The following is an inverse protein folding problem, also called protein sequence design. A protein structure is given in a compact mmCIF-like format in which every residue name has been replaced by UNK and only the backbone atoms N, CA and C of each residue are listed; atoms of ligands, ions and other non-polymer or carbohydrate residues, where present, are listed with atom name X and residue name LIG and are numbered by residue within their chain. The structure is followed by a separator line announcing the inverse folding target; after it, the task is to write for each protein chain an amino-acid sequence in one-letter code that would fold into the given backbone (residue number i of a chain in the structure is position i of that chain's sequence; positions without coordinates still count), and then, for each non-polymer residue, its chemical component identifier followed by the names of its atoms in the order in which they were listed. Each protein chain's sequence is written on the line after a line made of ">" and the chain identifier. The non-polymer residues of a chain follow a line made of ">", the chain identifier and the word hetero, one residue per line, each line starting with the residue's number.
data_IF_399734063776
#
_entry.id   IF_399734063776
#
_cell.length_a   1.000
_cell.length_b   1.000
_cell.length_c   1.000
_cell.angle_alpha   90.00
_cell.angle_beta   90.00
_cell.angle_gamma   90.00
#
_symmetry.space_group_name_H-M   'P 1'
#
loop_
_entity.id
_entity.type
_entity.pdbx_description
1 polymer ?
#
# COMPACT_ATOMS: atom_id res chain seq x y z
N UNK A 1 18.07 -3.07 21.63
CA UNK A 1 19.13 -3.58 20.39
C UNK A 1 19.83 -4.68 20.80
N UNK A 2 19.93 -5.17 22.38
CA UNK A 2 20.50 -6.45 23.00
C UNK A 2 19.94 -7.79 22.97
N UNK A 3 18.58 -7.71 22.82
CA UNK A 3 17.52 -8.51 23.22
C UNK A 3 17.51 -9.20 21.23
N UNK A 4 17.48 -8.60 20.94
CA UNK A 4 17.36 -8.93 19.10
C UNK A 4 18.58 -10.20 18.34
N UNK A 5 20.08 -9.38 19.12
CA UNK A 5 20.84 -9.91 18.95
C UNK A 5 21.03 -11.06 19.72
N UNK A 6 20.77 -11.47 20.47
CA UNK A 6 20.71 -12.74 21.21
C UNK A 6 19.65 -13.91 20.48
N UNK A 7 18.87 -13.30 20.31
CA UNK A 7 17.72 -14.16 19.84
C UNK A 7 17.89 -14.65 18.18
N UNK A 8 18.98 -13.83 17.41
CA UNK A 8 19.14 -14.96 16.35
C UNK A 8 20.46 -15.16 16.49
N UNK A 9 21.05 -15.32 17.02
CA UNK A 9 22.30 -16.01 17.92
C UNK A 9 21.79 -17.61 18.62
N UNK A 10 20.64 -17.56 19.55
CA UNK A 10 21.00 -18.68 20.76
C UNK A 10 19.44 -18.62 20.18
N UNK A 11 18.56 -18.57 19.30
CA UNK A 11 17.15 -18.67 18.90
C UNK A 11 17.08 -19.67 18.10
N UNK A 12 18.36 -20.14 17.15
CA UNK A 12 18.14 -21.90 16.06
C UNK A 12 18.42 -22.57 16.99
N UNK A 13 19.28 -22.67 18.28
CA UNK A 13 19.46 -23.57 19.41
C UNK A 13 18.63 -24.08 20.28
N UNK A 14 17.36 -23.18 20.99
CA UNK A 14 16.86 -23.04 22.05
C UNK A 14 15.15 -23.22 21.76
N UNK A 15 15.08 -22.80 20.35
CA UNK A 15 13.57 -22.36 20.16
C UNK A 15 13.30 -24.01 19.10
N UNK A 16 12.41 -24.51 19.51
CA UNK A 16 11.54 -25.34 18.50
C UNK A 16 10.69 -24.84 17.30
N UNK A 17 11.25 -25.34 15.48
CA UNK A 17 10.37 -24.38 14.93
C UNK A 17 10.68 -23.05 14.64
N UNK A 18 12.10 -22.74 15.29
CA UNK A 18 13.04 -21.20 14.87
C UNK A 18 12.23 -20.98 13.55
N UNK A 19 12.38 -20.89 12.57
CA UNK A 19 12.33 -20.59 11.24
C UNK A 19 11.00 -20.26 10.82
N UNK A 20 9.88 -20.73 12.11
CA UNK A 20 8.33 -20.38 11.84
C UNK A 20 8.22 -18.89 12.55
N UNK A 21 9.16 -19.10 13.41
CA UNK A 21 8.85 -17.71 14.21
C UNK A 21 9.48 -16.63 13.21
N UNK A 22 10.74 -16.93 12.81
CA UNK A 22 11.30 -16.40 12.39
C UNK A 22 10.63 -15.59 11.03
N UNK A 23 9.82 -16.37 10.20
CA UNK A 23 9.17 -16.08 9.45
C UNK A 23 7.98 -15.12 9.96
N UNK A 24 7.60 -15.63 10.78
CA UNK A 24 6.22 -14.41 11.54
C UNK A 24 6.78 -13.21 12.04
N UNK A 25 8.06 -13.03 12.41
CA UNK A 25 8.55 -11.73 12.94
C UNK A 25 8.69 -10.52 11.56
N UNK A 26 9.23 -11.36 10.61
CA UNK A 26 9.67 -10.61 9.27
C UNK A 26 7.93 -9.75 8.46
N UNK A 27 6.83 -11.56 8.60
CA UNK A 27 6.16 -10.73 8.35
C UNK A 27 5.02 -9.54 9.05
N UNK A 28 5.33 -9.38 10.58
CA UNK A 28 5.03 -9.00 11.51
C UNK A 28 6.11 -7.19 11.19
N UNK A 29 6.95 -7.37 10.84
CA UNK A 29 7.54 -5.94 10.64
C UNK A 29 7.33 -5.76 9.08
N UNK A 30 7.00 -6.10 8.34
CA UNK A 30 6.80 -5.86 7.08
C UNK A 30 5.47 -4.96 7.20
N UNK A 31 4.48 -6.09 7.75
CA UNK A 31 2.67 -5.20 7.99
C UNK A 31 3.11 -4.11 8.84
N UNK A 32 4.00 -3.93 9.82
CA UNK A 32 4.37 -2.39 10.33
C UNK A 32 4.89 -1.09 9.62
N UNK A 33 5.96 -1.93 8.58
CA UNK A 33 6.25 -1.23 7.71
C UNK A 33 5.53 -0.67 6.65
N UNK A 34 4.61 -1.26 6.12
CA UNK A 34 3.46 -1.16 5.10
C UNK A 34 2.80 0.18 5.99
N UNK A 35 1.97 -0.27 7.11
CA UNK A 35 1.23 1.02 8.32
C UNK A 35 1.77 2.27 8.21
N UNK A 36 3.00 2.09 8.62
CA UNK A 36 3.79 3.37 9.02
C UNK A 36 3.70 4.13 7.45
N UNK A 37 4.24 3.26 6.48
CA UNK A 37 3.74 4.53 4.78
C UNK A 37 2.33 4.62 4.55
N UNK A 38 1.58 3.91 4.77
CA UNK A 38 0.40 4.36 5.00
C UNK A 38 0.03 5.82 5.78
N UNK A 39 0.36 5.57 6.66
CA UNK A 39 0.08 6.56 7.68
C UNK A 39 1.30 7.93 7.04
N UNK A 40 2.16 7.39 6.74
CA UNK A 40 2.87 9.02 6.54
C UNK A 40 2.49 9.36 4.93
N UNK A 41 1.45 8.69 4.11
CA UNK A 41 1.44 8.65 2.86
C UNK A 41 -0.02 9.69 3.30
N UNK A 42 -0.74 9.69 4.31
CA UNK A 42 -1.72 10.54 4.28
C UNK A 42 -1.49 11.58 5.58
N UNK A 43 -0.63 11.89 5.91
CA UNK A 43 0.16 12.94 6.77
C UNK A 43 0.72 13.99 5.71
N UNK A 44 1.53 13.24 4.69
CA UNK A 44 1.81 14.09 3.54
C UNK A 44 0.74 14.72 2.91
N UNK A 45 -0.01 14.10 2.67
CA UNK A 45 -1.06 14.96 1.43
C UNK A 45 -2.07 15.79 2.57
N UNK A 46 -2.14 15.28 3.54
CA UNK A 46 -3.33 16.59 4.60
C UNK A 46 -2.14 17.25 4.84
N UNK A 47 -0.83 17.66 5.28
CA UNK A 47 0.02 18.72 5.28
C UNK A 47 0.19 19.22 4.09
N UNK A 48 0.21 19.26 2.84
CA UNK A 48 0.11 19.69 1.59
C UNK A 48 -0.58 20.61 1.04
N UNK A 49 -1.84 20.86 2.15
CA UNK A 49 -3.26 21.35 1.64
C UNK A 49 -3.76 22.04 2.98
N UNK A 50 -3.88 23.54 2.84
CA UNK A 50 -4.07 24.73 3.44
C UNK A 50 -5.03 24.46 4.36
N UNK A 51 -5.99 23.98 3.89
CA UNK A 51 -7.04 24.06 4.76
C UNK A 51 -7.88 22.54 4.37
N UNK A 52 -7.07 21.15 4.86
CA UNK A 52 -7.55 20.09 4.85
C UNK A 52 -8.88 19.37 4.41
N UNK A 53 -9.39 19.95 5.92
CA UNK A 53 -11.00 19.38 6.06
C UNK A 53 -11.68 20.02 5.06
N UNK A 54 -12.08 21.24 4.56
CA UNK A 54 -12.60 22.14 3.06
C UNK A 54 -12.32 21.73 1.65
N UNK A 55 -10.71 21.62 1.42
CA UNK A 55 -9.93 21.92 0.35
C UNK A 55 -9.29 20.85 -0.38
N UNK A 56 -8.97 19.70 0.50
CA UNK A 56 -8.73 18.43 -0.16
C UNK A 56 -9.21 17.71 -0.85
N UNK A 57 -8.63 17.24 -2.04
CA UNK A 57 -9.22 16.48 -3.30
C UNK A 57 -8.54 15.24 -3.53
N UNK A 58 -9.11 14.32 -3.99
CA UNK A 58 -8.86 13.32 -4.43
C UNK A 58 -8.79 12.79 -5.96
N UNK A 59 -7.42 12.16 -6.55
CA UNK A 59 -7.66 11.66 -7.97
C UNK A 59 -8.59 10.39 -8.20
N UNK A 60 -9.30 10.31 -8.26
CA UNK A 60 -10.33 9.01 -8.43
C UNK A 60 -9.94 8.50 -9.51
N UNK A 61 -9.47 9.26 -10.68
CA UNK A 61 -9.59 8.17 -11.73
C UNK A 61 -11.13 7.47 -12.07
N UNK A 62 -10.60 6.22 -12.60
CA UNK A 62 -12.21 4.82 -12.72
C UNK A 62 -12.67 4.60 -11.85
N UNK A 63 -11.84 5.31 -10.13
CA UNK A 63 -12.08 4.58 -9.09
C UNK A 63 -12.86 5.54 -8.20
N UNK A 64 -13.62 6.06 -8.47
CA UNK A 64 -14.27 6.77 -7.65
C UNK A 64 -15.28 6.27 -6.66
N UNK A 65 -16.25 4.89 -7.32
CA UNK A 65 -17.15 4.80 -6.85
C UNK A 65 -18.68 5.38 -6.69
N UNK A 66 -19.21 4.08 -6.36
CA UNK A 66 -20.91 5.54 -6.33
C UNK A 66 -21.15 5.64 -5.12
N UNK A 67 -20.81 5.00 -3.84
CA UNK A 67 -21.25 4.74 -2.40
C UNK A 67 -20.59 5.97 -1.48
N UNK A 68 -19.54 6.59 -1.84
CA UNK A 68 -18.92 7.38 -0.83
C UNK A 68 -18.85 9.00 -1.80
N UNK A 69 -19.13 9.88 -1.21
CA UNK A 69 -19.35 11.69 -1.79
C UNK A 69 -17.36 12.00 -1.60
N UNK A 70 -17.09 12.75 -2.34
CA UNK A 70 -16.25 13.76 -1.92
C UNK A 70 -15.82 13.78 -0.22
N UNK A 71 -16.99 14.52 0.10
CA UNK A 71 -16.92 15.34 1.54
C UNK A 71 -16.94 13.89 2.67
N UNK A 72 -17.39 12.90 2.24
CA UNK A 72 -17.52 11.67 3.18
C UNK A 72 -15.73 11.15 3.16
N UNK A 73 -15.35 11.37 1.66
CA UNK A 73 -13.69 10.49 1.53
C UNK A 73 -12.82 11.71 2.23
N UNK A 74 -13.12 13.01 2.29
CA UNK A 74 -12.15 14.06 2.60
C UNK A 74 -12.56 13.53 4.14
N UNK A 75 -13.27 13.68 4.91
CA UNK A 75 -13.59 13.44 6.34
C UNK A 75 -12.78 12.52 6.77
N UNK A 76 -12.97 11.26 5.91
CA UNK A 76 -12.30 9.70 6.22
C UNK A 76 -11.03 10.50 6.47
N UNK A 77 -10.21 10.72 5.69
CA UNK A 77 -8.81 11.32 5.05
C UNK A 77 -8.43 12.16 6.27
N UNK A 78 -8.99 12.96 6.61
CA UNK A 78 -8.98 13.94 7.66
C UNK A 78 -8.45 12.96 9.23
N UNK A 79 -9.83 12.82 9.49
CA UNK A 79 -10.10 11.78 10.61
C UNK A 79 -9.05 10.89 11.00
N UNK A 80 -8.70 9.63 9.81
CA UNK A 80 -7.60 9.21 9.68
C UNK A 80 -6.81 9.65 9.98
N UNK A 81 -6.20 10.31 9.96
CA UNK A 81 -4.87 11.01 10.34
C UNK A 81 -4.62 12.08 11.29
N UNK A 82 -5.58 12.47 12.22
CA UNK A 82 -5.80 12.62 13.28
C UNK A 82 -5.64 11.54 14.41
N UNK A 83 -6.77 10.44 14.07
CA UNK A 83 -6.79 8.90 14.88
C UNK A 83 -5.77 8.44 14.66
N UNK A 84 -4.99 8.30 13.89
CA UNK A 84 -3.86 7.07 13.37
C UNK A 84 -4.46 5.99 12.72
N UNK A 85 -3.97 5.22 11.80
CA UNK A 85 -4.45 4.13 10.53
C UNK A 85 -4.40 3.32 11.64
N UNK A 86 -6.08 2.59 11.42
CA UNK A 86 -6.54 1.46 12.12
C UNK A 86 -7.01 1.39 13.38
N UNK A 87 -7.58 2.87 13.59
CA UNK A 87 -8.64 2.84 14.88
C UNK A 87 -10.10 3.14 14.27
N UNK A 88 -10.62 2.04 13.48
CA UNK A 88 -11.61 2.05 12.40
C UNK A 88 -12.81 2.01 13.49
N UNK A 89 -12.93 1.89 14.59
CA UNK A 89 -14.12 2.00 16.06
C UNK A 89 -14.18 3.40 16.03
N UNK A 90 -13.15 3.96 16.49
CA UNK A 90 -13.02 5.56 17.22
C UNK A 90 -13.74 6.39 15.37
N UNK A 91 -12.95 6.03 14.52
CA UNK A 91 -13.45 6.91 13.40
C UNK A 91 -14.89 6.51 13.11
N UNK A 92 -15.77 5.27 12.82
CA UNK A 92 -17.18 5.19 12.97
C UNK A 92 -18.01 6.29 14.23
N UNK A 93 -17.49 6.23 15.90
CA UNK A 93 -17.92 7.41 16.48
C UNK A 93 -17.54 8.53 16.05
N UNK A 94 -16.70 9.03 15.03
CA UNK A 94 -16.78 10.27 15.05
C UNK A 94 -17.30 10.79 13.52
N UNK A 95 -17.65 9.46 12.74
CA UNK A 95 -18.70 9.39 11.48
C UNK A 95 -20.13 9.99 12.33
N UNK A 96 -20.47 9.26 13.17
CA UNK A 96 -21.55 9.22 14.19
C UNK A 96 -21.90 10.63 14.64
N UNK A 97 -20.98 11.01 15.17
CA UNK A 97 -20.93 13.17 15.71
C UNK A 97 -20.85 14.03 15.01
N UNK A 98 -20.36 13.54 13.60
CA UNK A 98 -19.77 14.74 12.49
C UNK A 98 -21.09 15.69 12.72
N UNK A 99 -21.14 16.94 12.94
CA UNK A 99 -22.49 17.67 12.66
C UNK A 99 -22.76 17.84 11.07
N UNK A 100 -21.74 17.85 9.92
CA UNK A 100 -21.79 17.55 8.66
C UNK A 100 -22.70 16.78 7.86
N UNK A 101 -22.62 15.55 8.77
CA UNK A 101 -23.21 14.34 7.95
C UNK A 101 -24.44 14.14 9.01
N UNK A 102 -25.27 15.18 9.74
CA UNK A 102 -26.25 14.89 10.83
C UNK A 102 -27.06 14.27 10.15
N UNK A 103 -27.87 14.54 8.70
CA UNK A 103 -28.79 13.83 7.84
C UNK A 103 -28.80 12.33 6.89
N UNK A 104 -26.96 12.41 6.88
CA UNK A 104 -26.64 11.22 6.25
C UNK A 104 -26.47 9.94 6.49
N UNK A 105 -27.44 9.20 7.08
CA UNK A 105 -28.02 7.77 7.39
C UNK A 105 -27.20 6.89 6.46
N UNK A 106 -27.02 6.84 5.29
CA UNK A 106 -26.49 5.39 4.87
C UNK A 106 -24.36 6.15 5.18
N UNK A 107 -24.08 7.08 5.33
CA UNK A 107 -22.39 7.04 6.16
C UNK A 107 -22.41 6.46 6.99
N UNK A 108 -23.14 7.30 8.00
CA UNK A 108 -23.46 7.02 9.10
C UNK A 108 -24.30 5.56 9.68
N UNK A 109 -24.20 4.96 8.56
CA UNK A 109 -24.69 3.00 8.70
C UNK A 109 -23.56 2.22 8.37
N UNK A 110 -22.33 2.62 8.08
CA UNK A 110 -21.36 2.03 7.84
C UNK A 110 -20.61 1.44 9.07
N UNK A 111 -20.11 -0.05 8.26
CA UNK A 111 -19.39 -0.11 9.35
C UNK A 111 -17.77 -0.18 9.59
N UNK A 112 -17.07 0.02 10.81
CA UNK A 112 -15.69 0.13 10.81
C UNK A 112 -14.67 -0.29 9.78
N UNK A 113 -15.23 -1.80 9.28
CA UNK A 113 -14.72 -2.27 8.71
C UNK A 113 -14.77 -1.93 7.31
N UNK A 114 -16.19 -1.06 6.50
CA UNK A 114 -16.38 -0.84 5.35
C UNK A 114 -15.63 0.63 5.57
N UNK A 115 -15.75 1.43 6.45
CA UNK A 115 -14.87 2.67 6.26
C UNK A 115 -13.47 2.61 6.32
N UNK A 116 -12.56 1.53 7.22
CA UNK A 116 -11.50 0.72 6.53
C UNK A 116 -11.06 0.84 5.40
N UNK A 117 -11.97 -0.07 4.61
CA UNK A 117 -12.24 -0.91 3.03
C UNK A 117 -12.04 0.57 2.37
N UNK A 118 -12.38 1.74 2.52
CA UNK A 118 -12.61 2.39 1.74
C UNK A 118 -11.73 3.41 1.81
N UNK A 119 -10.94 3.94 3.29
CA UNK A 119 -9.74 4.69 3.73
C UNK A 119 -8.66 3.82 2.96
N UNK A 120 -8.66 2.41 2.55
CA UNK A 120 -7.38 1.88 2.01
C UNK A 120 -6.98 1.94 0.75
N UNK A 121 -8.65 2.14 0.14
CA UNK A 121 -8.46 2.41 -1.03
C UNK A 121 -8.14 4.25 -1.53
N UNK A 122 -8.44 5.69 -0.37
CA UNK A 122 -8.07 6.50 -0.75
C UNK A 122 -6.87 6.38 -0.87
N UNK A 123 -6.02 6.24 0.20
CA UNK A 123 -4.59 6.10 0.58
C UNK A 123 -3.93 5.18 -0.44
N UNK A 124 -4.43 4.26 -1.02
CA UNK A 124 -3.78 3.88 -2.37
C UNK A 124 -3.77 5.14 -3.96
N UNK A 125 -5.16 5.51 -4.24
CA UNK A 125 -5.05 6.36 -4.79
C UNK A 125 -4.37 8.06 -4.24
N UNK A 126 -3.99 8.39 -3.25
CA UNK A 126 -3.20 9.48 -2.56
C UNK A 126 -1.49 8.56 -2.91
N UNK A 127 -0.56 7.70 -2.78
CA UNK A 127 0.04 7.26 -3.35
C UNK A 127 0.14 6.66 -4.53
N UNK A 128 -0.92 6.88 -5.40
CA UNK A 128 -0.70 7.13 -6.92
C UNK A 128 -0.39 8.11 -7.46
N UNK A 129 -1.16 9.36 -6.89
CA UNK A 129 -1.03 10.59 -7.22
C UNK A 129 0.52 11.02 -7.15
N UNK A 130 0.90 10.55 -5.78
CA UNK A 130 2.44 11.03 -5.60
C UNK A 130 3.40 10.87 -6.68
N UNK A 131 3.59 9.67 -6.90
CA UNK A 131 4.08 8.99 -8.22
C UNK A 131 4.22 9.48 -9.13
N UNK A 132 2.83 9.54 -9.37
CA UNK A 132 2.73 10.30 -11.11
C UNK A 132 3.68 11.83 -10.97
N UNK A 133 3.62 12.40 -9.72
CA UNK A 133 4.28 13.94 -9.27
C UNK A 133 4.98 13.81 -9.73
N UNK A 134 6.29 12.68 -9.04
CA UNK A 134 7.68 12.20 -9.07
C UNK A 134 7.97 12.00 -10.64
N UNK A 135 9.51 13.17 -11.45
CA UNK A 135 9.74 12.99 -12.68
C UNK A 135 9.93 11.40 -12.60
N UNK A 136 9.33 11.18 -14.14
CA UNK A 136 10.09 9.68 -14.87
C UNK A 136 11.46 9.66 -14.93
N UNK A 137 12.34 10.27 -14.05
CA UNK A 137 13.60 10.09 -14.44
C UNK A 137 14.11 9.60 -13.97
N UNK A 138 14.26 8.77 -12.76
CA UNK A 138 15.00 7.56 -12.82
C UNK A 138 14.72 6.09 -12.08
N UNK A 139 14.02 5.32 -13.94
CA UNK A 139 14.32 3.92 -13.72
C UNK A 139 15.82 3.77 -13.25
N UNK A 140 16.11 2.75 -12.19
CA UNK A 140 17.39 2.32 -11.75
C UNK A 140 18.14 1.50 -13.21
N UNK A 141 19.02 1.63 -13.87
CA UNK A 141 20.31 0.89 -14.49
C UNK A 141 20.77 -0.19 -14.22
N UNK A 142 19.70 -0.65 -12.91
CA UNK A 142 19.94 -2.34 -12.69
C UNK A 142 18.84 -3.00 -13.60
N UNK A 143 17.59 -2.52 -13.26
CA UNK A 143 17.01 -3.81 -13.99
C UNK A 143 17.41 -3.64 -15.87
N UNK A 144 18.03 -2.87 -16.62
CA UNK A 144 17.74 -3.52 -18.28
C UNK A 144 18.71 -4.65 -18.62
N UNK A 145 20.31 -4.67 -17.17
CA UNK A 145 20.93 -5.83 -17.25
C UNK A 145 20.23 -7.17 -17.39
N UNK A 146 19.42 -7.18 -16.62
CA UNK A 146 18.80 -8.53 -16.47
C UNK A 146 18.29 -9.09 -17.41
N UNK A 147 17.28 -8.29 -17.91
CA UNK A 147 16.59 -8.51 -19.29
C UNK A 147 17.58 -8.97 -20.85
N UNK A 148 18.87 -7.96 -20.59
CA UNK A 148 19.56 -8.60 -21.56
C UNK A 148 20.44 -9.72 -21.39
N UNK A 149 20.46 -10.51 -20.38
CA UNK A 149 20.61 -11.65 -20.32
C UNK A 149 20.33 -13.19 -20.07
N UNK A 150 18.96 -12.68 -19.72
CA UNK A 150 17.74 -13.90 -20.25
C UNK A 150 17.02 -13.73 -21.75
N UNK A 151 17.76 -12.42 -22.39
CA UNK A 151 17.87 -12.69 -23.99
C UNK A 151 18.60 -13.44 -24.73
N UNK A 152 19.58 -13.51 -24.10
CA UNK A 152 20.32 -13.94 -25.03
C UNK A 152 20.50 -15.47 -24.35
N UNK A 153 19.98 -16.36 -24.17
CA UNK A 153 19.89 -17.73 -22.96
C UNK A 153 19.05 -18.63 -24.02
N UNK A 154 17.87 -17.98 -24.88
CA UNK A 154 17.35 -18.76 -25.70
C UNK A 154 17.83 -18.91 -27.31
N UNK A 155 18.64 -18.50 -27.43
CA UNK A 155 19.23 -18.78 -29.07
C UNK A 155 20.49 -19.48 -29.01
N UNK A 156 20.19 -20.80 -28.81
CA UNK A 156 20.62 -22.33 -28.88
C UNK A 156 20.73 -22.26 -30.63
N UNK A 157 21.68 -23.11 -31.07
CA UNK A 157 22.05 -23.13 -32.08
C UNK A 157 21.20 -24.03 -33.11
N UNK A 158 20.77 -23.83 -33.93
CA UNK A 158 19.90 -24.36 -35.05
C UNK A 158 20.92 -25.56 -36.18
N UNK A 159 20.30 -26.43 -35.31
CA UNK A 159 21.42 -27.63 -36.34
C UNK A 159 21.60 -27.69 -37.89
N UNK A 160 21.72 -27.79 -38.58
CA UNK A 160 21.93 -27.91 -39.93
C UNK A 160 21.85 -29.31 -40.28
N UNK A 161 20.99 -29.99 -40.82
CA UNK A 161 21.00 -31.36 -40.96
C UNK A 161 20.74 -31.99 -42.72
N UNK A 162 21.84 -31.59 -43.41
CA UNK A 162 21.89 -32.20 -45.11
C UNK A 162 21.20 -33.27 -44.87
N UNK A 163 20.75 -33.60 -46.28
CA UNK A 163 19.95 -35.00 -46.53
C UNK A 163 19.85 -34.84 -47.82
N UNK A 164 21.13 -35.64 -48.63
CA UNK A 164 21.22 -36.06 -49.98
C UNK A 164 20.26 -37.09 -50.28
N UNK A 165 19.86 -37.67 -51.49
CA UNK A 165 19.20 -38.59 -52.25
C UNK A 165 18.27 -38.28 -53.20
N UNK A 166 18.70 -38.71 -54.16
CA UNK A 166 18.48 -39.61 -55.22
C UNK A 166 17.47 -40.29 -55.96
N UNK A 167 16.45 -39.84 -56.65
CA UNK A 167 16.43 -41.02 -57.97
C UNK A 167 15.45 -39.64 -58.71
#
# INVERSE_FOLDING_TARGET
>A
MAYSKAFYEKGPLLIQDFEKVEKKIEEGERKIAEKSKMAQSLETKVKSTDNPWNSLTIKYGNNRGKLFTEEEDRFLVCMTNELGYGNWEELKREVRRAPDFRFDWLFKSRTPIELGRRVDLLIRLIQNETKDKEPRGKKSLHEADEDAKAAKKQKGPLAQANGEGEA
#
